data_IF_078763751987
#
_entry.id   IF_078763751987
#
_cell.length_a   1.000
_cell.length_b   1.000
_cell.length_c   1.000
_cell.angle_alpha   90.00
_cell.angle_beta   90.00
_cell.angle_gamma   90.00
#
_symmetry.space_group_name_H-M   'P 1'
#
loop_
_entity.id
_entity.type
_entity.pdbx_description
1 polymer ?
#
# COMPACT_ATOMS: atom_id res chain seq x y z
N UNK A 1 2.35 -21.05 -1.10
CA UNK A 1 2.42 -19.11 -1.23
C UNK A 1 3.92 -19.37 -1.51
N UNK A 2 4.61 -18.14 -2.38
CA UNK A 2 6.11 -18.22 -3.42
C UNK A 2 7.23 -17.52 -2.62
N UNK A 3 7.89 -18.59 -2.38
CA UNK A 3 9.23 -18.59 -1.07
C UNK A 3 9.90 -17.30 -1.87
N UNK A 4 9.95 -16.52 -2.85
CA UNK A 4 10.30 -15.97 -3.76
C UNK A 4 10.35 -14.69 -2.50
N UNK A 5 8.95 -14.20 -2.34
CA UNK A 5 8.06 -13.03 -2.09
C UNK A 5 8.74 -12.91 -1.14
N UNK A 6 8.97 -13.99 0.42
CA UNK A 6 9.02 -13.72 1.53
C UNK A 6 10.88 -13.83 1.38
N UNK A 7 11.66 -13.55 0.50
CA UNK A 7 12.68 -13.06 0.39
C UNK A 7 12.97 -11.91 -0.37
N UNK A 8 12.16 -11.46 -0.45
CA UNK A 8 11.96 -10.03 -1.55
C UNK A 8 12.11 -8.84 -0.28
N UNK A 9 13.34 -7.96 -0.69
CA UNK A 9 13.43 -6.96 0.74
C UNK A 9 12.53 -5.77 0.94
N UNK A 10 11.79 -5.25 -0.45
CA UNK A 10 10.78 -4.52 -0.08
C UNK A 10 9.68 -5.17 0.85
N UNK A 11 9.01 -6.25 0.61
CA UNK A 11 7.95 -6.96 1.48
C UNK A 11 8.52 -7.31 3.13
N UNK A 12 9.85 -7.97 2.91
CA UNK A 12 10.55 -7.86 4.54
C UNK A 12 10.20 -6.55 5.35
N UNK A 13 10.68 -5.63 4.83
CA UNK A 13 10.66 -3.96 5.39
C UNK A 13 9.52 -3.75 5.81
N UNK A 14 8.45 -4.05 4.68
CA UNK A 14 7.27 -4.16 5.39
C UNK A 14 6.23 -4.65 6.02
N UNK A 15 6.39 -6.19 6.41
CA UNK A 15 6.69 -6.58 7.73
C UNK A 15 7.22 -6.34 8.98
N UNK A 16 8.17 -5.81 8.72
CA UNK A 16 8.68 -5.20 10.18
C UNK A 16 8.33 -3.81 11.06
N UNK A 17 7.88 -2.94 9.45
CA UNK A 17 6.83 -2.04 9.71
C UNK A 17 5.72 -2.08 10.70
N UNK A 18 5.35 -3.32 9.95
CA UNK A 18 3.85 -4.03 10.27
C UNK A 18 3.76 -4.46 11.49
N UNK A 19 4.62 -5.25 11.77
CA UNK A 19 4.83 -5.38 13.40
C UNK A 19 5.18 -4.52 14.26
N UNK A 20 6.33 -3.73 14.03
CA UNK A 20 6.74 -2.79 15.05
C UNK A 20 5.25 -1.49 15.33
N UNK A 21 4.41 -1.47 14.02
CA UNK A 21 3.51 -0.70 14.39
C UNK A 21 2.30 -1.63 15.41
N UNK A 22 2.03 -2.58 14.84
CA UNK A 22 1.06 -3.73 16.01
C UNK A 22 1.81 -3.43 17.47
N UNK A 23 3.16 -3.33 17.72
CA UNK A 23 4.07 -3.04 18.75
C UNK A 23 3.16 -2.08 19.51
N UNK A 24 3.65 -0.37 18.89
CA UNK A 24 3.37 0.52 19.55
C UNK A 24 2.09 0.95 19.62
N UNK A 25 1.00 -0.05 18.54
CA UNK A 25 -0.45 0.72 18.95
C UNK A 25 -1.15 -0.01 20.11
N UNK A 26 -0.31 -1.02 20.82
CA UNK A 26 -0.60 -1.79 22.10
C UNK A 26 0.23 -0.73 23.07
N UNK A 27 0.80 0.02 23.06
CA UNK A 27 1.14 1.12 24.08
C UNK A 27 -0.28 2.73 24.10
N UNK A 28 -1.01 2.01 23.09
CA UNK A 28 -2.20 2.91 22.85
C UNK A 28 -3.51 2.23 23.62
N UNK A 29 -3.57 2.48 24.88
CA UNK A 29 -4.49 2.25 25.80
C UNK A 29 -6.23 2.89 25.47
N UNK A 30 -7.25 2.06 25.24
CA UNK A 30 -8.80 2.27 24.86
C UNK A 30 -9.57 2.18 25.75
N UNK A 31 -10.14 3.67 26.61
CA UNK A 31 -10.59 3.95 27.70
C UNK A 31 -12.37 3.33 27.14
N UNK A 32 -12.75 2.69 28.02
CA UNK A 32 -14.47 2.56 28.26
C UNK A 32 -14.80 3.44 28.18
N UNK A 33 -14.76 4.81 27.91
CA UNK A 33 -15.53 6.38 28.17
C UNK A 33 -15.26 6.66 26.94
N UNK A 34 -16.28 6.78 26.43
CA UNK A 34 -16.55 7.15 25.14
C UNK A 34 -16.73 9.08 25.17
N UNK A 35 -16.84 9.62 26.37
CA UNK A 35 -16.69 11.11 26.77
C UNK A 35 -14.89 11.88 26.81
N UNK A 36 -14.20 10.33 26.79
CA UNK A 36 -12.77 10.65 26.62
C UNK A 36 -12.24 11.47 25.36
N UNK A 37 -12.66 12.37 24.76
CA UNK A 37 -12.16 12.95 23.43
C UNK A 37 -10.73 12.47 23.37
N UNK A 38 -9.68 12.94 24.00
CA UNK A 38 -8.44 13.07 23.70
C UNK A 38 -8.04 11.46 23.65
N UNK A 39 -8.43 10.19 24.29
CA UNK A 39 -8.56 8.97 24.20
C UNK A 39 -8.54 8.65 22.55
N UNK A 40 -10.41 9.03 22.07
CA UNK A 40 -10.91 8.62 21.05
C UNK A 40 -9.77 8.76 19.92
N UNK A 41 -9.24 10.16 20.18
CA UNK A 41 -8.27 10.47 18.48
C UNK A 41 -7.62 9.78 18.87
N UNK A 42 -6.56 9.10 19.89
CA UNK A 42 -5.26 8.22 20.01
C UNK A 42 -5.86 7.38 19.55
N UNK A 43 -6.92 6.26 19.46
CA UNK A 43 -7.54 5.05 19.27
C UNK A 43 -7.86 5.55 17.51
N UNK A 44 -8.33 6.74 17.11
CA UNK A 44 -8.61 6.35 15.87
C UNK A 44 -6.79 6.54 15.02
N UNK A 45 -6.13 7.03 15.67
CA UNK A 45 -4.77 7.07 15.23
C UNK A 45 -4.24 5.44 15.00
N UNK A 46 -4.48 4.73 16.08
CA UNK A 46 -3.72 3.87 16.06
C UNK A 46 -4.83 2.87 15.64
N UNK A 47 -6.20 3.01 15.00
CA UNK A 47 -6.81 2.24 13.90
C UNK A 47 -6.11 2.70 12.44
N UNK A 48 -6.22 3.68 12.48
CA UNK A 48 -5.37 4.50 10.79
C UNK A 48 -3.78 3.75 10.69
N UNK A 49 -3.14 3.51 11.82
CA UNK A 49 -1.80 3.23 11.73
C UNK A 49 -1.89 1.74 11.44
N UNK A 50 -2.37 0.79 12.29
CA UNK A 50 -2.38 -0.81 12.02
C UNK A 50 -3.51 -0.61 10.39
N UNK A 51 -4.42 -0.16 9.81
CA UNK A 51 -4.83 -0.46 8.69
C UNK A 51 -3.68 0.06 7.43
N UNK A 52 -3.30 0.79 7.60
CA UNK A 52 -1.98 1.38 6.70
C UNK A 52 -0.75 0.05 6.73
N UNK A 53 -0.46 0.09 7.34
CA UNK A 53 0.38 -1.09 7.62
C UNK A 53 0.05 -2.26 7.20
N UNK A 54 -1.06 -2.80 7.28
CA UNK A 54 -1.19 -3.94 7.05
C UNK A 54 -1.84 -3.90 5.20
N UNK A 55 -1.94 -2.40 4.35
CA UNK A 55 -1.97 -2.88 3.57
C UNK A 55 -1.20 -2.89 2.59
N UNK A 56 -0.20 -2.02 3.44
CA UNK A 56 1.21 -2.04 2.30
C UNK A 56 1.84 -3.82 1.77
N UNK A 57 1.65 -4.40 2.55
CA UNK A 57 2.63 -5.68 2.10
C UNK A 57 1.09 -6.40 1.38
N UNK A 58 -0.06 -6.55 1.50
CA UNK A 58 -1.29 -6.80 0.99
C UNK A 58 -0.60 -6.61 -0.35
N UNK A 59 -0.71 -5.37 -0.51
CA UNK A 59 -0.78 -4.27 -1.63
C UNK A 59 0.99 -4.84 -2.77
N UNK A 60 2.10 -4.70 -2.19
CA UNK A 60 3.52 -5.49 -2.50
C UNK A 60 2.38 -6.54 -3.13
N UNK A 61 2.29 -8.03 -2.68
CA UNK A 61 1.66 -9.27 -2.85
C UNK A 61 0.94 -9.41 -4.33
N UNK A 62 -0.42 -8.11 -4.22
CA UNK A 62 -1.15 -8.10 -5.04
C UNK A 62 -0.06 -7.40 -6.72
N UNK A 63 1.44 -6.84 -6.11
CA UNK A 63 1.71 -6.40 -7.55
C UNK A 63 3.18 -7.43 -7.80
N UNK A 64 3.39 -8.04 -7.01
CA UNK A 64 5.04 -8.87 -6.94
C UNK A 64 4.77 -9.94 -8.28
N UNK A 65 4.22 -10.69 -8.75
CA UNK A 65 4.26 -11.46 -10.27
C UNK A 65 4.94 -10.66 -11.28
N UNK A 66 5.80 -11.67 -11.61
CA UNK A 66 6.89 -10.82 -12.83
C UNK A 66 6.05 -10.33 -13.91
N UNK A 67 4.75 -10.91 -14.46
CA UNK A 67 3.93 -10.74 -15.52
C UNK A 67 2.84 -10.11 -15.22
N UNK A 68 2.35 -9.42 -13.80
CA UNK A 68 1.74 -8.74 -13.71
C UNK A 68 1.65 -7.43 -14.57
N UNK A 69 0.67 -7.07 -15.17
CA UNK A 69 0.35 -5.79 -16.09
C UNK A 69 0.71 -4.53 -15.19
N UNK A 70 1.10 -3.67 -15.61
CA UNK A 70 1.70 -2.26 -15.55
C UNK A 70 0.83 -1.39 -14.87
N UNK A 71 -0.04 -1.38 -15.48
CA UNK A 71 -1.42 -0.27 -14.90
C UNK A 71 -1.95 -0.95 -13.31
N UNK A 72 -1.87 -2.62 -13.49
CA UNK A 72 -2.38 -3.31 -12.04
C UNK A 72 -1.35 -2.82 -11.19
N UNK A 73 0.19 -2.48 -11.19
CA UNK A 73 1.60 -2.75 -10.84
C UNK A 73 1.73 -1.40 -10.15
N UNK A 74 1.64 -0.29 -11.33
CA UNK A 74 1.22 1.11 -10.72
C UNK A 74 -0.07 1.79 -9.84
N UNK A 75 -1.00 1.08 -9.91
CA UNK A 75 -2.04 1.13 -8.88
C UNK A 75 -1.75 0.73 -7.78
N UNK A 76 -1.40 -0.23 -7.64
CA UNK A 76 -1.05 -1.12 -6.11
C UNK A 76 0.31 0.03 -5.12
N UNK A 77 1.08 0.22 -6.68
CA UNK A 77 2.01 1.15 -6.00
C UNK A 77 1.91 2.92 -5.57
N UNK A 78 1.04 3.31 -6.05
CA UNK A 78 -0.05 4.56 -5.71
C UNK A 78 -0.48 4.24 -4.30
N UNK A 79 -1.17 2.98 -4.30
CA UNK A 79 -1.95 2.95 -2.91
C UNK A 79 -0.91 2.44 -1.55
N UNK A 80 0.24 1.73 -2.37
CA UNK A 80 1.57 1.69 -0.56
C UNK A 80 1.95 3.20 -0.90
N UNK A 81 2.59 3.74 -1.97
CA UNK A 81 2.97 5.52 -1.11
C UNK A 81 1.71 6.11 -0.37
N UNK A 82 0.61 6.32 -0.74
CA UNK A 82 -0.37 6.83 -0.16
C UNK A 82 -0.63 6.17 1.36
N UNK A 83 -0.09 4.83 1.50
CA UNK A 83 0.00 4.35 2.99
C UNK A 83 1.06 4.61 3.48
N UNK A 84 1.64 4.72 3.49
CA UNK A 84 3.42 5.06 3.51
C UNK A 84 3.66 6.24 4.47
N UNK A 85 2.97 7.58 3.28
CA UNK A 85 2.23 8.63 3.68
C UNK A 85 2.06 8.96 4.53
N UNK A 86 0.28 8.05 5.20
CA UNK A 86 -0.40 8.06 5.90
C UNK A 86 0.03 7.42 7.16
N UNK A 87 0.88 6.89 7.16
CA UNK A 87 1.68 6.23 8.51
C UNK A 87 2.33 7.65 8.93
N UNK A 88 3.21 8.50 8.25
CA UNK A 88 3.91 9.72 8.45
C UNK A 88 2.98 10.35 9.27
N UNK A 89 2.15 10.87 8.85
CA UNK A 89 0.74 11.85 8.97
C UNK A 89 0.52 11.14 10.39
N UNK A 90 0.19 10.03 10.39
CA UNK A 90 -0.29 9.47 11.93
C UNK A 90 0.65 9.55 12.72
N UNK A 91 1.92 9.22 12.62
CA UNK A 91 3.31 9.51 13.45
C UNK A 91 3.00 10.56 13.97
N UNK A 92 2.52 11.84 12.89
CA UNK A 92 2.84 13.68 13.72
C UNK A 92 1.38 13.67 14.27
N UNK A 93 0.38 13.60 14.01
CA UNK A 93 -0.87 12.84 14.77
C UNK A 93 -1.02 12.85 16.18
N UNK A 94 -0.29 11.42 15.99
CA UNK A 94 0.16 10.64 17.47
C UNK A 94 1.20 11.99 18.34
N UNK A 95 1.71 12.14 18.18
CA UNK A 95 2.51 13.34 18.43
C UNK A 95 1.95 14.44 19.12
N UNK A 96 1.21 15.07 18.48
CA UNK A 96 0.57 16.34 18.30
C UNK A 96 -0.84 16.35 19.26
N UNK A 97 -1.16 14.76 19.80
CA UNK A 97 -2.21 14.77 20.41
C UNK A 97 -1.78 14.40 21.86
N UNK A 98 -0.67 14.24 22.00
CA UNK A 98 0.38 13.78 23.83
C UNK A 98 0.58 12.47 23.80
N UNK A 99 0.18 11.40 22.86
CA UNK A 99 1.47 10.19 22.74
C UNK A 99 2.83 10.58 23.31
N UNK A 100 3.27 9.51 24.85
CA UNK A 100 4.38 10.00 25.21
C UNK A 100 5.62 9.02 24.94
N UNK A 101 5.75 8.42 23.92
CA UNK A 101 6.62 7.56 23.27
C UNK A 101 6.92 7.92 22.17
N UNK A 102 7.36 8.80 21.94
CA UNK A 102 8.25 9.53 21.01
C UNK A 102 9.26 9.11 20.41
N UNK A 103 9.92 8.18 20.97
CA UNK A 103 11.36 7.66 20.47
C UNK A 103 10.89 6.46 19.65
N UNK A 104 9.54 5.82 19.59
CA UNK A 104 9.32 4.32 19.16
C UNK A 104 8.25 5.23 17.83
N UNK A 105 7.77 6.71 18.01
CA UNK A 105 7.38 6.96 16.38
C UNK A 105 8.29 7.32 15.72
N UNK A 106 9.65 8.05 15.83
CA UNK A 106 10.86 8.21 15.41
C UNK A 106 11.57 7.23 14.89
N UNK A 107 11.36 5.87 15.42
CA UNK A 107 11.78 4.61 15.27
C UNK A 107 10.86 4.10 13.76
N UNK A 108 9.65 4.33 13.83
CA UNK A 108 8.38 3.79 12.61
C UNK A 108 9.08 5.06 11.13
N UNK A 109 9.36 6.26 11.34
CA UNK A 109 9.50 6.99 10.58
C UNK A 109 10.44 6.57 9.66
N UNK A 110 11.88 6.34 10.31
CA UNK A 110 13.20 6.14 10.19
C UNK A 110 12.72 4.73 9.27
N UNK A 111 11.95 3.75 10.03
CA UNK A 111 11.89 2.23 9.01
C UNK A 111 11.21 2.33 7.67
N UNK A 112 10.22 3.40 7.63
CA UNK A 112 9.26 3.90 6.59
C UNK A 112 10.23 4.44 5.56
N UNK A 113 11.59 5.64 5.44
CA UNK A 113 12.26 6.17 4.87
C UNK A 113 12.74 5.01 4.33
N UNK A 114 13.73 4.20 5.26
CA UNK A 114 14.22 3.07 4.41
C UNK A 114 13.44 2.10 3.70
N UNK A 115 12.36 2.12 3.87
CA UNK A 115 11.30 0.99 3.21
C UNK A 115 11.02 1.97 1.71
N UNK A 116 11.05 3.47 1.88
CA UNK A 116 10.67 4.53 0.70
C UNK A 116 11.99 4.24 -0.52
N UNK A 117 13.20 3.93 -0.11
CA UNK A 117 14.20 3.61 -0.76
C UNK A 117 14.11 2.45 -1.61
N UNK A 118 13.57 1.23 -0.71
CA UNK A 118 13.81 0.09 -1.45
C UNK A 118 12.68 0.18 -2.50
N UNK A 119 11.30 0.69 -2.26
CA UNK A 119 9.96 1.04 -2.99
C UNK A 119 10.69 1.43 -4.49
N UNK A 120 10.83 2.55 -4.10
CA UNK A 120 11.38 3.33 -5.30
C UNK A 120 12.35 2.78 -6.45
N UNK A 121 13.30 1.81 -5.55
CA UNK A 121 14.10 0.85 -6.89
C UNK A 121 13.30 -0.14 -7.55
N UNK A 122 12.10 -0.60 -6.77
CA UNK A 122 11.48 -1.80 -7.05
C UNK A 122 10.30 -1.45 -8.03
N UNK A 123 9.64 -0.08 -8.13
CA UNK A 123 9.07 0.78 -9.05
C UNK A 123 9.34 0.54 -10.42
N UNK A 124 10.90 1.22 -10.43
CA UNK A 124 11.65 1.07 -11.55
C UNK A 124 12.05 -0.18 -12.37
N UNK A 125 11.79 -0.75 -12.01
CA UNK A 125 11.95 -2.64 -12.51
C UNK A 125 10.11 -3.08 -13.43
N UNK A 126 9.30 -2.14 -12.82
CA UNK A 126 8.05 -2.27 -13.59
C UNK A 126 8.17 -1.94 -15.42
N UNK A 127 7.85 -2.88 -16.27
CA UNK A 127 7.77 -3.17 -17.80
C UNK A 127 6.57 -2.01 -18.00
N UNK A 128 6.95 -0.91 -18.85
CA UNK A 128 5.57 -0.10 -19.08
C UNK A 128 5.07 -0.36 -20.50
N UNK A 129 5.76 -1.57 -21.25
CA UNK A 129 5.07 -2.20 -22.17
C UNK A 129 4.09 -2.98 -22.09
N UNK A 130 4.13 -3.82 -20.91
CA UNK A 130 3.27 -4.59 -20.62
C UNK A 130 1.89 -4.24 -20.05
N UNK A 131 0.79 -3.98 -20.57
CA UNK A 131 0.01 -2.65 -19.90
C UNK A 131 -1.73 -3.05 -20.57
N UNK A 132 -2.32 -3.26 -19.83
CA UNK A 132 -3.68 -2.37 -20.68
C UNK A 132 -4.16 -1.05 -20.55
N UNK A 133 -5.10 -0.70 -21.37
CA UNK A 133 -5.41 0.57 -21.79
C UNK A 133 -6.53 0.87 -20.31
N UNK A 134 -5.73 1.73 -18.90
CA UNK A 134 -6.34 2.50 -17.96
C UNK A 134 -7.46 3.37 -18.63
N UNK A 135 -8.47 3.18 -18.64
CA UNK A 135 -9.54 3.49 -18.95
C UNK A 135 -10.16 4.78 -18.13
N UNK A 136 -9.26 5.02 -16.86
CA UNK A 136 -9.31 6.17 -16.04
C UNK A 136 -8.15 7.42 -16.68
N UNK A 137 -7.48 6.72 -16.95
CA UNK A 137 -6.27 7.72 -17.80
C UNK A 137 -4.92 7.73 -16.54
N UNK A 138 -5.08 7.15 -15.32
CA UNK A 138 -4.05 7.31 -14.81
C UNK A 138 -2.74 6.26 -14.46
N UNK A 139 -2.64 5.13 -15.36
CA UNK A 139 -1.77 4.29 -15.53
C UNK A 139 -1.17 3.65 -16.74
N UNK A 140 -1.47 5.03 -17.48
CA UNK A 140 -1.03 4.24 -19.18
C UNK A 140 0.34 4.84 -19.23
N UNK A 141 1.49 4.11 -20.07
CA UNK A 141 2.50 4.44 -20.45
C UNK A 141 2.29 5.89 -21.57
N UNK A 142 3.64 6.23 -21.47
CA UNK A 142 3.73 7.87 -22.42
C UNK A 142 3.44 7.35 -23.49
N UNK A 143 2.64 8.60 -23.87
CA UNK A 143 2.12 8.47 -25.59
C UNK A 143 0.92 7.36 -25.64
N UNK A 144 0.19 6.87 -24.59
CA UNK A 144 -1.54 6.15 -24.67
C UNK A 144 -2.17 6.78 -23.94
N UNK A 145 -3.17 7.15 -24.43
CA UNK A 145 -4.35 8.05 -23.82
C UNK A 145 -5.62 7.06 -23.64
N UNK A 146 -6.29 7.21 -22.25
CA UNK A 146 -7.44 6.55 -21.90
C UNK A 146 -8.19 5.86 -23.21
N UNK A 147 -8.67 6.65 -23.88
CA UNK A 147 -10.04 6.49 -25.40
C UNK A 147 -8.82 6.02 -26.79
N UNK A 148 -7.78 5.78 -26.53
CA UNK A 148 -6.95 5.18 -27.54
C UNK A 148 -7.78 3.64 -27.80
N UNK A 149 -7.76 3.17 -29.10
CA UNK A 149 -8.03 2.00 -29.62
C UNK A 149 -7.63 0.41 -29.14
N UNK A 150 -8.25 -0.30 -28.33
CA UNK A 150 -7.56 -1.53 -28.17
C UNK A 150 -8.68 -2.50 -29.06
N UNK A 151 -7.59 -3.25 -29.65
CA UNK A 151 -8.47 -4.54 -30.12
C UNK A 151 -9.08 -5.46 -29.34
N UNK A 152 -8.95 -5.07 -27.70
CA UNK A 152 -9.55 -5.92 -26.81
C UNK A 152 -11.34 -5.38 -26.92
N UNK A 153 -11.28 -4.22 -27.17
CA UNK A 153 -12.57 -3.43 -27.27
C UNK A 153 -13.55 -4.04 -27.89
N UNK A 154 -13.09 -4.53 -28.85
CA UNK A 154 -13.97 -5.28 -29.99
C UNK A 154 -13.94 -6.71 -29.35
N UNK A 155 -13.57 -7.61 -28.44
CA UNK A 155 -13.96 -8.78 -28.11
C UNK A 155 -15.34 -8.68 -27.63
N UNK A 156 -16.00 -10.13 -27.81
CA UNK A 156 -17.32 -10.02 -26.87
C UNK A 156 -17.23 -10.79 -25.72
N UNK A 157 -17.96 -9.82 -24.79
CA UNK A 157 -18.13 -9.77 -23.68
C UNK A 157 -18.30 -11.58 -23.07
N UNK A 158 -19.43 -12.12 -23.63
CA UNK A 158 -19.43 -13.45 -24.10
C UNK A 158 -18.09 -14.12 -24.58
N UNK A 159 -17.43 -15.23 -24.05
CA UNK A 159 -16.47 -15.72 -24.75
C UNK A 159 -17.26 -17.10 -25.49
N UNK A 160 -17.21 -16.85 -27.04
CA UNK A 160 -18.10 -17.68 -28.37
C UNK A 160 -17.57 -18.94 -28.07
N UNK A 161 -16.75 -19.14 -27.48
CA UNK A 161 -15.86 -20.50 -27.26
C UNK A 161 -16.69 -21.39 -25.65
N UNK A 162 -17.21 -20.47 -24.81
CA UNK A 162 -17.95 -20.88 -23.98
C UNK A 162 -19.63 -21.12 -24.18
N UNK A 163 -19.56 -22.29 -24.90
CA UNK A 163 -20.67 -23.39 -25.50
C UNK A 163 -21.00 -23.71 -24.32
N UNK A 164 -21.81 -24.30 -23.48
CA UNK A 164 -22.63 -24.93 -22.53
C UNK A 164 -21.83 -26.11 -21.57
N UNK A 165 -21.90 -25.41 -20.43
CA UNK A 165 -22.28 -26.67 -19.57
C UNK A 165 -23.74 -26.51 -18.90
#
# INVERSE_FOLDING_TARGET
>A
MDEKLYSFPLFKKAEEIYLLIQKVSLLIEENVDKEDFENNILVDYKNQLNESAFIIPTKIVGAYKENMLYDIKMQNAAIIRKEAQMILATTSGLKMCGFKELDYLELIRNEVEEFRVLFAEWVKTFDEWNYIIDRWGLFNPPGVNYDDYDIDDNLPFNNPFDDEF
#
